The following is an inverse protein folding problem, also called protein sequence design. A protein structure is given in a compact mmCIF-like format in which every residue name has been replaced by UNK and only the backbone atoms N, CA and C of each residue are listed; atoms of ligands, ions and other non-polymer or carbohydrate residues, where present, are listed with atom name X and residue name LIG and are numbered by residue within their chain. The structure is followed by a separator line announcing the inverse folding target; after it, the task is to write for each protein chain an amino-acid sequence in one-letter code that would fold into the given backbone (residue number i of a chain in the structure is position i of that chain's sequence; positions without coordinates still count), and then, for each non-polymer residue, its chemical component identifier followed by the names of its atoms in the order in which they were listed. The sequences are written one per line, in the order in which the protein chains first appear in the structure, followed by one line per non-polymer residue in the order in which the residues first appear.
data_IF_444384849000
#
_entry.id   IF_444384849000
#
_cell.length_a   1.000
_cell.length_b   1.000
_cell.length_c   1.000
_cell.angle_alpha   90.00
_cell.angle_beta   90.00
_cell.angle_gamma   90.00
#
_symmetry.space_group_name_H-M   'P 1'
#
loop_
_entity.id
_entity.type
_entity.pdbx_description
1 polymer ?
#
# COMPACT_ATOMS: atom_id res chain seq x y z
N UNK A 1 6.31 -26.72 -7.73
CA UNK A 1 5.09 -26.60 -8.31
C UNK A 1 4.34 -25.37 -9.23
N UNK A 2 4.61 -24.99 -10.71
CA UNK A 2 3.95 -24.12 -11.21
C UNK A 2 2.42 -23.77 -10.90
N UNK A 3 2.26 -22.77 -9.98
CA UNK A 3 0.69 -22.11 -10.09
C UNK A 3 0.07 -21.82 -11.48
N UNK A 4 -0.53 -22.16 -11.73
CA UNK A 4 -1.58 -21.95 -13.22
C UNK A 4 -2.30 -20.60 -13.39
N UNK A 5 -2.36 -20.49 -14.50
CA UNK A 5 -2.72 -18.88 -14.85
C UNK A 5 -3.97 -18.73 -14.27
N UNK A 6 -4.60 -19.54 -13.86
CA UNK A 6 -5.96 -19.37 -13.56
C UNK A 6 -6.25 -19.09 -11.86
N UNK A 7 -5.21 -19.51 -11.15
CA UNK A 7 -4.92 -19.07 -9.58
C UNK A 7 -4.18 -18.05 -9.34
N UNK A 8 -3.51 -17.67 -10.38
CA UNK A 8 -2.92 -15.88 -10.72
C UNK A 8 -4.09 -15.41 -10.41
N UNK A 9 -4.67 -15.45 -11.33
CA UNK A 9 -6.13 -14.81 -11.95
C UNK A 9 -7.30 -14.21 -10.70
N UNK A 10 -7.24 -15.93 -9.81
CA UNK A 10 -8.35 -15.52 -9.12
C UNK A 10 -7.72 -14.96 -7.71
N UNK A 11 -6.23 -15.01 -7.25
CA UNK A 11 -5.49 -14.38 -6.11
C UNK A 11 -5.27 -12.70 -6.44
N UNK A 12 -5.34 -12.42 -7.54
CA UNK A 12 -5.58 -10.93 -7.84
C UNK A 12 -6.83 -10.44 -8.36
N UNK A 13 -7.79 -11.23 -8.42
CA UNK A 13 -9.07 -10.62 -8.34
C UNK A 13 -9.48 -10.59 -7.12
N UNK A 14 -9.51 -11.92 -5.91
CA UNK A 14 -9.35 -11.84 -4.27
C UNK A 14 -8.88 -10.39 -3.91
N UNK A 15 -7.53 -10.06 -4.36
CA UNK A 15 -6.67 -8.86 -3.72
C UNK A 15 -7.73 -7.67 -4.36
N UNK A 16 -7.65 -7.30 -5.68
CA UNK A 16 -8.83 -5.97 -5.93
C UNK A 16 -9.68 -6.44 -6.14
N UNK A 17 -10.62 -7.04 -5.12
CA UNK A 17 -11.51 -7.45 -4.80
C UNK A 17 -11.38 -7.37 -3.00
N UNK A 18 -10.43 -7.35 -2.72
CA UNK A 18 -10.66 -6.87 -0.83
C UNK A 18 -9.80 -5.55 -0.80
N UNK A 19 -9.08 -4.90 -1.62
CA UNK A 19 -8.83 -3.57 -2.01
C UNK A 19 -10.13 -2.58 -2.44
N UNK A 20 -10.17 -3.30 -3.30
CA UNK A 20 -11.79 -2.11 -3.58
C UNK A 20 -13.39 -2.53 -2.74
N UNK A 21 -13.20 -3.67 -2.27
CA UNK A 21 -13.80 -3.51 -0.76
C UNK A 21 -13.69 -2.52 0.34
N UNK A 22 -12.54 -2.81 0.57
CA UNK A 22 -12.09 -1.37 1.75
C UNK A 22 -11.78 0.11 1.12
N UNK A 23 -11.59 0.07 0.09
CA UNK A 23 -11.59 1.58 -0.28
C UNK A 23 -12.96 2.43 0.03
N UNK A 24 -14.21 2.09 -0.01
CA UNK A 24 -15.82 2.40 -0.07
C UNK A 24 -15.50 3.01 1.74
N UNK A 25 -15.20 1.95 2.09
CA UNK A 25 -14.71 2.22 3.76
C UNK A 25 -13.72 3.07 4.16
N UNK A 26 -12.45 3.36 3.43
CA UNK A 26 -11.36 4.24 3.96
C UNK A 26 -12.42 5.81 3.08
N UNK A 27 -13.24 5.77 2.37
CA UNK A 27 -13.46 6.72 1.96
C UNK A 27 -14.53 7.85 2.72
N UNK A 28 -15.20 6.37 3.43
CA UNK A 28 -16.80 6.94 4.11
C UNK A 28 -15.62 7.75 5.31
N UNK A 29 -14.90 6.82 6.12
CA UNK A 29 -14.23 7.37 7.10
C UNK A 29 -13.73 8.93 6.36
N UNK A 30 -12.64 9.13 5.79
CA UNK A 30 -12.48 10.44 5.17
C UNK A 30 -13.54 11.46 5.07
N UNK A 31 -14.77 10.82 4.48
CA UNK A 31 -16.14 11.69 4.55
C UNK A 31 -16.43 11.83 5.83
N UNK A 32 -16.85 10.92 6.45
CA UNK A 32 -17.40 11.16 7.91
C UNK A 32 -16.41 11.98 8.65
N UNK A 33 -15.06 12.04 8.27
CA UNK A 33 -14.19 12.91 9.02
C UNK A 33 -14.25 14.71 8.46
N UNK A 34 -14.25 14.53 7.42
CA UNK A 34 -15.05 15.75 6.96
C UNK A 34 -15.93 16.52 7.13
N UNK A 35 -16.80 15.76 7.48
CA UNK A 35 -18.61 16.34 8.01
C UNK A 35 -18.31 16.94 9.34
N UNK A 36 -17.62 16.01 10.20
CA UNK A 36 -16.86 16.68 11.86
C UNK A 36 -15.69 17.71 11.58
N UNK A 37 -15.44 17.81 10.65
CA UNK A 37 -13.92 18.44 11.16
C UNK A 37 -14.57 20.04 10.55
N UNK A 38 -14.92 19.96 9.04
CA UNK A 38 -15.17 20.98 7.88
C UNK A 38 -16.71 21.23 7.66
N UNK A 39 -17.51 20.71 8.72
CA UNK A 39 -19.15 20.55 8.48
C UNK A 39 -19.76 20.32 7.27
N UNK A 40 -19.14 20.02 6.45
CA UNK A 40 -19.29 18.97 5.32
C UNK A 40 -20.56 18.48 5.10
N UNK A 41 -21.28 18.16 4.37
CA UNK A 41 -22.55 17.05 3.91
C UNK A 41 -22.18 15.56 4.00
N UNK A 42 -22.66 14.72 4.67
CA UNK A 42 -22.48 13.36 4.80
C UNK A 42 -23.37 12.71 3.43
N UNK A 43 -22.06 11.71 3.05
CA UNK A 43 -22.31 11.08 1.89
C UNK A 43 -23.74 9.78 2.30
N UNK A 44 -24.61 10.03 2.26
CA UNK A 44 -25.83 8.68 2.11
C UNK A 44 -25.64 7.99 1.74
N UNK A 45 -25.08 8.03 0.11
CA UNK A 45 -25.01 6.93 -0.28
C UNK A 45 -24.06 6.05 -0.11
N UNK A 46 -22.60 6.34 0.18
CA UNK A 46 -21.47 6.17 0.35
C UNK A 46 -21.54 5.13 1.68
N UNK A 47 -22.49 5.99 2.85
CA UNK A 47 -22.48 5.05 4.07
C UNK A 47 -23.69 3.83 3.73
N UNK A 48 -24.39 4.19 2.79
CA UNK A 48 -25.42 2.72 2.45
C UNK A 48 -24.59 1.74 1.94
N UNK A 49 -24.10 1.95 0.87
CA UNK A 49 -22.83 1.11 0.16
C UNK A 49 -22.04 0.75 1.29
N UNK A 50 -21.36 1.02 2.12
CA UNK A 50 -20.53 0.59 3.49
C UNK A 50 -21.07 -0.33 4.48
N UNK A 51 -22.24 -0.32 4.60
CA UNK A 51 -23.63 -0.64 5.33
C UNK A 51 -23.24 -1.87 4.87
N UNK A 52 -23.76 -2.04 3.54
CA UNK A 52 -24.06 -3.30 2.62
C UNK A 52 -22.87 -4.26 2.60
N UNK A 53 -21.91 -3.94 2.46
CA UNK A 53 -20.92 -3.95 2.26
C UNK A 53 -19.79 -4.63 3.78
N UNK A 54 -20.51 -4.71 5.08
CA UNK A 54 -19.74 -4.55 6.01
C UNK A 54 -19.65 -5.91 6.44
N UNK A 55 -21.07 -7.15 5.79
CA UNK A 55 -20.39 -8.55 5.72
C UNK A 55 -19.71 -9.14 5.08
N UNK A 56 -18.40 -8.35 4.16
CA UNK A 56 -17.66 -9.01 3.25
C UNK A 56 -16.68 -8.59 3.92
N UNK A 57 -16.36 -7.65 5.35
CA UNK A 57 -14.83 -7.29 6.21
C UNK A 57 -15.46 -8.02 7.17
N UNK A 58 -16.74 -8.20 7.52
CA UNK A 58 -16.56 -8.95 9.23
C UNK A 58 -17.50 -9.71 9.51
N UNK A 59 -16.46 -11.33 9.50
CA UNK A 59 -16.95 -12.57 9.40
C UNK A 59 -17.98 -12.66 10.20
N UNK A 60 -18.30 -12.27 11.63
CA UNK A 60 -18.98 -12.51 12.88
C UNK A 60 -20.52 -11.59 12.43
N UNK A 61 -21.89 -12.05 12.62
CA UNK A 61 -22.89 -11.29 12.17
C UNK A 61 -23.41 -10.82 13.52
N UNK A 62 -23.04 -11.16 14.45
CA UNK A 62 -23.10 -9.81 15.36
C UNK A 62 -22.41 -9.08 15.49
N UNK A 63 -21.52 -8.71 15.33
CA UNK A 63 -20.76 -7.56 14.76
C UNK A 63 -21.45 -6.66 13.51
N UNK A 64 -21.59 -7.37 12.79
CA UNK A 64 -22.40 -6.68 11.73
C UNK A 64 -23.25 -6.06 11.79
N UNK A 65 -24.26 -6.43 13.06
CA UNK A 65 -25.27 -5.93 13.22
C UNK A 65 -24.58 -4.89 14.30
N UNK A 66 -24.09 -5.20 15.03
CA UNK A 66 -23.56 -3.76 16.02
C UNK A 66 -23.04 -2.67 15.06
N UNK A 67 -22.20 -2.69 13.80
CA UNK A 67 -21.62 -1.99 13.24
C UNK A 67 -22.45 -1.35 12.28
N UNK A 68 -23.42 -2.26 12.05
CA UNK A 68 -25.10 -1.50 10.77
C UNK A 68 -25.24 -0.48 12.02
N UNK A 69 -25.77 -0.62 13.27
CA UNK A 69 -26.60 -0.16 14.82
C UNK A 69 -25.61 1.33 14.41
N UNK A 70 -24.04 1.15 14.37
CA UNK A 70 -23.44 1.96 14.96
C UNK A 70 -23.69 3.28 13.19
N UNK A 71 -23.41 2.98 12.06
CA UNK A 71 -23.49 3.73 10.95
C UNK A 71 -24.75 4.31 10.90
N UNK A 72 -25.59 3.45 11.49
CA UNK A 72 -27.25 4.06 11.03
C UNK A 72 -27.34 5.19 12.63
N UNK A 73 -26.81 5.32 13.64
CA UNK A 73 -26.98 6.39 14.36
C UNK A 73 -26.00 7.60 13.82
N UNK A 74 -24.81 7.29 13.08
CA UNK A 74 -24.32 8.21 12.07
C UNK A 74 -25.35 9.24 11.65
N UNK A 75 -26.01 7.92 10.58
CA UNK A 75 -26.69 8.47 9.49
C UNK A 75 -27.97 9.39 9.79
N UNK A 76 -28.33 9.01 11.47
CA UNK A 76 -29.63 9.68 12.17
C UNK A 76 -29.60 10.77 12.24
N UNK A 77 -28.15 10.70 13.32
CA UNK A 77 -27.88 12.29 14.49
C UNK A 77 -26.41 12.80 13.89
N UNK A 78 -25.67 12.74 12.63
CA UNK A 78 -24.67 13.17 12.26
C UNK A 78 -23.71 12.63 13.21
N UNK A 79 -22.46 13.25 12.44
CA UNK A 79 -21.15 12.40 13.31
C UNK A 79 -20.68 14.01 14.21
N UNK A 80 -20.39 13.68 15.30
CA UNK A 80 -20.81 13.83 16.72
C UNK A 80 -19.49 14.29 17.38
N UNK A 81 -18.98 13.48 17.25
CA UNK A 81 -17.19 13.29 17.74
C UNK A 81 -16.19 12.81 16.27
N UNK A 82 -15.15 12.99 16.78
CA UNK A 82 -14.18 12.25 16.59
C UNK A 82 -13.65 10.57 15.88
N UNK A 83 -14.15 10.30 17.45
CA UNK A 83 -14.40 8.87 17.70
C UNK A 83 -15.78 8.19 16.23
N UNK A 84 -16.42 9.13 16.50
CA UNK A 84 -17.77 8.51 15.54
C UNK A 84 -17.27 8.79 14.11
N UNK A 85 -16.13 9.50 13.69
CA UNK A 85 -15.23 9.97 12.27
C UNK A 85 -15.13 8.36 11.97
N UNK A 86 -13.92 8.38 12.77
CA UNK A 86 -12.78 7.65 12.49
C UNK A 86 -12.76 6.10 13.09
N UNK A 87 -13.97 5.54 13.98
CA UNK A 87 -14.21 4.49 14.64
C UNK A 87 -14.60 3.55 13.85
N UNK A 88 -14.65 3.42 12.69
CA UNK A 88 -15.03 2.48 11.84
C UNK A 88 -13.43 1.64 11.77
N UNK A 89 -12.39 2.66 11.78
CA UNK A 89 -10.88 2.16 11.43
C UNK A 89 -10.52 0.90 12.16
N UNK A 90 -10.59 0.87 13.61
CA UNK A 90 -10.25 -0.23 14.37
C UNK A 90 -11.22 -1.39 14.40
N UNK A 91 -12.36 -1.19 13.78
CA UNK A 91 -13.60 -1.94 14.27
C UNK A 91 -13.62 -3.11 13.32
N UNK A 92 -12.78 -2.81 11.68
CA UNK A 92 -13.34 -3.10 10.78
C UNK A 92 -11.57 -3.87 10.52
N UNK A 93 -10.59 -3.09 11.29
CA UNK A 93 -9.07 -3.96 10.80
C UNK A 93 -8.46 -4.64 11.82
N UNK A 94 -9.21 -3.97 13.08
CA UNK A 94 -8.85 -5.40 14.91
C UNK A 94 -10.04 -6.16 14.67
N UNK A 95 -10.77 -6.41 14.33
CA UNK A 95 -12.22 -7.01 14.25
C UNK A 95 -12.41 -8.35 14.99
N UNK A 96 -11.16 -9.29 15.27
CA UNK A 96 -10.90 -10.51 16.09
C UNK A 96 -10.85 -9.94 17.30
N UNK A 97 -9.70 -8.70 17.73
CA UNK A 97 -9.63 -8.25 18.99
C UNK A 97 -10.68 -7.39 19.07
N UNK A 98 -11.52 -7.02 19.13
CA UNK A 98 -12.94 -6.33 19.16
C UNK A 98 -14.13 -7.45 19.14
N UNK A 99 -14.46 -8.34 18.63
CA UNK A 99 -14.57 -9.64 18.56
C UNK A 99 -14.63 -10.31 20.08
N UNK A 100 -13.65 -10.63 20.56
CA UNK A 100 -13.21 -11.29 21.60
C UNK A 100 -13.96 -9.96 22.78
N UNK A 101 -13.51 -9.16 22.83
CA UNK A 101 -13.54 -7.96 23.79
C UNK A 101 -14.78 -7.36 23.70
N UNK A 102 -15.85 -7.30 22.34
CA UNK A 102 -17.46 -7.22 22.45
C UNK A 102 -18.40 -8.61 22.84
N UNK A 103 -17.56 -9.65 22.53
CA UNK A 103 -18.37 -10.90 23.04
C UNK A 103 -18.24 -11.11 24.69
N UNK A 104 -17.25 -10.42 25.28
CA UNK A 104 -17.70 -10.81 26.75
C UNK A 104 -18.45 -9.99 27.24
N UNK A 105 -18.99 -8.49 26.71
CA UNK A 105 -19.61 -7.37 27.38
C UNK A 105 -21.17 -7.71 27.28
N UNK A 106 -21.91 -7.15 28.40
CA UNK A 106 -23.30 -7.68 28.61
C UNK A 106 -23.97 -6.74 27.26
N UNK A 107 -23.48 -5.55 27.32
CA UNK A 107 -23.92 -4.25 26.72
C UNK A 107 -23.08 -4.02 25.55
N UNK A 108 -22.88 -4.88 24.61
CA UNK A 108 -21.87 -4.25 23.11
C UNK A 108 -22.28 -3.34 22.92
N UNK A 109 -23.75 -2.47 22.51
CA UNK A 109 -23.43 -0.88 22.24
C UNK A 109 -23.10 -0.14 23.45
N UNK A 110 -23.23 -0.28 24.31
CA UNK A 110 -22.78 0.88 25.53
C UNK A 110 -21.22 0.78 25.55
N UNK A 111 -20.64 -0.61 25.31
CA UNK A 111 -19.46 -0.58 25.11
C UNK A 111 -18.50 -0.45 24.00
N UNK A 112 -19.35 -0.26 22.89
CA UNK A 112 -18.75 0.53 21.57
C UNK A 112 -18.85 2.15 21.44
N UNK A 113 -20.00 2.26 22.35
CA UNK A 113 -20.14 3.73 22.74
C UNK A 113 -19.03 4.55 23.40
N UNK A 114 -18.24 3.73 24.52
CA UNK A 114 -17.70 3.87 25.20
C UNK A 114 -16.31 4.01 25.00
N UNK A 115 -15.92 2.57 23.77
CA UNK A 115 -14.62 2.65 23.02
C UNK A 115 -14.40 3.92 22.53
N UNK A 116 -15.78 4.33 21.50
CA UNK A 116 -15.72 5.32 20.49
C UNK A 116 -15.11 6.87 21.20
N UNK A 117 -16.03 6.90 22.58
CA UNK A 117 -15.92 8.17 23.19
C UNK A 117 -13.97 8.14 23.52
N UNK A 118 -13.35 7.35 24.11
CA UNK A 118 -12.32 7.13 24.67
C UNK A 118 -11.55 7.34 23.01
N UNK A 119 -11.77 7.18 22.16
CA UNK A 119 -10.75 7.55 20.76
C UNK A 119 -11.32 9.11 21.12
N UNK A 120 -10.28 9.51 21.75
CA UNK A 120 -9.85 11.21 22.02
C UNK A 120 -9.51 12.28 20.61
N UNK A 121 -10.17 13.20 20.51
CA UNK A 121 -9.93 14.32 19.51
C UNK A 121 -8.13 14.72 19.64
N UNK A 122 -7.21 14.41 19.07
CA UNK A 122 -6.05 14.84 19.22
C UNK A 122 -6.28 16.31 18.08
N UNK A 123 -6.02 17.06 18.79
CA UNK A 123 -6.42 18.78 18.53
C UNK A 123 -5.07 18.66 17.50
N UNK A 124 -3.84 17.88 17.83
CA UNK A 124 -2.67 17.72 16.83
C UNK A 124 -3.01 17.15 15.61
N UNK A 125 -3.95 16.38 15.51
CA UNK A 125 -3.74 15.03 14.46
C UNK A 125 -3.92 15.63 12.98
N UNK A 126 -4.25 16.78 12.69
CA UNK A 126 -5.38 17.13 11.66
C UNK A 126 -5.18 18.49 11.12
N UNK A 127 -4.88 19.07 12.56
CA UNK A 127 -4.43 20.91 12.23
C UNK A 127 -2.69 21.01 11.92
N UNK A 128 -2.74 21.13 10.61
CA UNK A 128 -1.53 21.34 9.66
C UNK A 128 -0.44 20.67 9.94
N UNK A 129 -0.31 19.29 9.86
CA UNK A 129 0.58 18.28 9.66
C UNK A 129 0.40 17.79 8.24
N UNK A 130 1.99 17.81 7.90
CA UNK A 130 2.71 17.38 6.50
C UNK A 130 3.61 16.08 6.80
N UNK A 131 3.28 14.75 6.02
CA UNK A 131 3.63 13.53 6.03
C UNK A 131 4.05 12.94 7.22
N UNK A 132 4.96 13.00 8.09
CA UNK A 132 5.78 12.18 8.94
C UNK A 132 4.52 13.12 10.40
N UNK A 133 4.45 13.52 10.53
CA UNK A 133 3.86 14.06 12.00
C UNK A 133 2.65 13.49 12.07
N UNK A 134 1.37 13.21 10.92
CA UNK A 134 0.40 12.74 10.59
C UNK A 134 0.46 11.08 10.63
N UNK A 135 1.33 10.67 9.82
CA UNK A 135 1.82 9.13 9.58
C UNK A 135 1.74 8.33 11.39
N UNK A 136 3.03 8.93 12.37
CA UNK A 136 3.22 8.97 13.57
C UNK A 136 1.93 9.27 14.67
N UNK A 137 1.23 10.24 14.29
CA UNK A 137 0.15 9.93 14.96
C UNK A 137 -0.97 9.10 15.17
N UNK A 138 -1.54 8.71 13.80
CA UNK A 138 -1.99 7.69 13.15
C UNK A 138 -1.33 6.11 14.11
N UNK A 139 -0.02 6.15 13.75
CA UNK A 139 0.40 4.57 14.36
C UNK A 139 0.53 4.52 16.09
N UNK A 140 -0.22 6.03 16.79
CA UNK A 140 -0.63 6.00 18.24
C UNK A 140 -1.58 5.02 17.77
N UNK A 141 -2.80 5.09 17.66
CA UNK A 141 -4.28 4.57 17.11
C UNK A 141 -4.36 3.51 16.91
N UNK A 142 -3.41 2.80 15.67
CA UNK A 142 -3.94 1.94 14.75
C UNK A 142 -2.15 1.31 14.52
N UNK A 143 -2.96 0.09 13.47
CA UNK A 143 -1.55 -0.17 13.33
C UNK A 143 -0.58 -0.12 11.58
N UNK A 144 0.40 0.02 11.87
CA UNK A 144 1.40 -0.02 10.80
C UNK A 144 0.64 0.29 9.27
N UNK A 145 -0.68 -0.57 9.11
CA UNK A 145 -0.83 -0.75 7.76
C UNK A 145 -1.82 -0.14 7.78
N UNK A 146 -2.80 -0.30 8.33
CA UNK A 146 -3.81 0.61 8.81
C UNK A 146 -3.14 2.44 8.56
N UNK A 147 -2.69 2.36 9.25
CA UNK A 147 -2.07 4.39 9.14
C UNK A 147 -1.93 4.70 8.05
N UNK A 148 -0.90 3.55 7.28
CA UNK A 148 -0.46 3.97 5.73
C UNK A 148 -1.33 3.83 5.15
N UNK A 149 -2.57 3.14 4.70
CA UNK A 149 -4.09 2.98 4.20
C UNK A 149 -4.55 4.76 4.05
N UNK A 150 -4.97 4.85 5.48
CA UNK A 150 -5.40 5.86 5.91
C UNK A 150 -4.48 7.55 5.76
N UNK A 151 -3.22 7.51 5.95
CA UNK A 151 -2.78 8.43 5.17
C UNK A 151 -2.46 8.90 3.79
N UNK A 152 -2.72 7.60 3.38
CA UNK A 152 -3.20 7.75 1.43
C UNK A 152 -4.17 8.36 1.47
N UNK A 153 -5.54 7.98 1.87
CA UNK A 153 -6.74 8.35 1.29
C UNK A 153 -6.66 9.85 2.14
N UNK A 154 -5.77 10.29 3.06
CA UNK A 154 -6.27 11.93 3.42
C UNK A 154 -4.92 12.78 2.67
N UNK A 155 -4.10 12.07 2.20
CA UNK A 155 -3.00 13.05 1.23
C UNK A 155 -2.24 12.15 0.49
N UNK A 156 -3.07 12.14 -0.74
CA UNK A 156 -2.91 11.19 -1.83
C UNK A 156 -1.70 11.11 -1.94
N UNK A 157 -0.84 12.32 -2.01
CA UNK A 157 0.54 12.43 -2.66
C UNK A 157 2.02 12.21 -2.01
N UNK A 158 1.68 11.41 -0.65
CA UNK A 158 2.58 11.71 0.55
C UNK A 158 2.95 10.04 0.97
N UNK A 159 1.24 9.16 0.83
CA UNK A 159 1.49 7.89 1.37
C UNK A 159 1.21 7.55 0.55
N UNK A 160 1.87 5.80 0.45
CA UNK A 160 1.67 4.55 0.13
C UNK A 160 0.51 4.13 0.78
N UNK A 161 0.25 2.96 0.52
CA UNK A 161 -1.21 2.45 0.85
C UNK A 161 -0.71 0.99 1.23
N UNK A 162 -0.35 -0.05 2.38
CA UNK A 162 0.22 -0.84 2.15
C UNK A 162 -0.79 -1.97 2.58
N UNK A 163 -0.36 -3.46 2.44
CA UNK A 163 -0.68 -4.71 2.76
C UNK A 163 0.29 -5.47 3.05
N UNK A 164 0.27 -6.59 4.05
CA UNK A 164 1.11 -7.24 4.47
C UNK A 164 2.22 -8.15 3.35
N UNK A 165 1.22 -8.70 2.22
CA UNK A 165 1.95 -8.89 0.80
C UNK A 165 2.71 -8.06 0.18
N UNK A 166 2.78 -6.89 0.23
CA UNK A 166 3.85 -5.80 -0.42
C UNK A 166 4.87 -5.39 0.52
N UNK A 167 4.45 -4.82 2.37
CA UNK A 167 5.14 -4.39 3.39
C UNK A 167 6.23 -5.39 3.64
N UNK A 168 5.87 -7.06 4.01
CA UNK A 168 6.65 -7.75 4.27
C UNK A 168 8.09 -8.16 2.89
N UNK A 169 7.93 -8.36 1.79
CA UNK A 169 8.64 -8.90 0.68
C UNK A 169 9.62 -7.77 0.31
N UNK A 170 9.51 -6.10 0.68
CA UNK A 170 10.25 -5.29 0.30
C UNK A 170 10.57 -4.62 1.74
N UNK A 171 10.40 -5.50 2.60
CA UNK A 171 11.06 -4.87 4.48
C UNK A 171 10.49 -3.56 4.44
N UNK A 172 9.96 -3.29 4.35
CA UNK A 172 8.91 -1.78 4.59
C UNK A 172 7.78 -2.23 6.29
N UNK A 173 8.87 -1.25 7.15
CA UNK A 173 8.82 -1.19 8.50
C UNK A 173 8.14 0.46 8.80
N UNK A 174 7.85 0.15 9.64
CA UNK A 174 7.54 1.90 10.43
C UNK A 174 8.80 3.01 10.44
N UNK A 175 10.15 2.22 10.54
CA UNK A 175 11.19 3.01 10.84
C UNK A 175 11.64 3.13 9.45
N UNK A 176 11.31 3.02 8.33
CA UNK A 176 11.75 3.25 7.21
C UNK A 176 11.15 3.65 6.18
N UNK A 177 9.33 3.53 6.37
CA UNK A 177 8.30 3.42 5.29
C UNK A 177 8.62 4.78 4.80
N UNK A 178 8.66 6.02 5.53
CA UNK A 178 8.92 7.55 4.66
C UNK A 178 9.88 7.59 4.12
N UNK A 179 11.40 7.27 4.22
CA UNK A 179 12.81 7.15 3.51
C UNK A 179 12.08 6.35 1.96
N UNK A 180 11.23 5.58 2.16
CA UNK A 180 11.20 4.92 1.03
C UNK A 180 10.20 5.30 -0.04
N UNK A 181 9.05 5.64 0.91
CA UNK A 181 7.85 6.35 -0.06
C UNK A 181 8.32 7.79 -0.47
N UNK A 182 8.68 8.67 -0.13
CA UNK A 182 9.27 9.91 0.12
C UNK A 182 9.46 10.50 -1.28
N UNK A 183 10.86 9.28 -2.33
CA UNK A 183 11.17 9.27 -3.06
C UNK A 183 9.59 8.97 -4.34
N UNK A 184 9.23 8.58 -4.24
CA UNK A 184 8.10 8.17 -5.00
C UNK A 184 6.67 8.37 -5.58
N UNK A 185 6.87 10.33 -5.33
CA UNK A 185 5.19 10.99 -5.61
C UNK A 185 5.11 10.66 -6.99
N UNK A 186 3.53 10.56 -6.48
CA UNK A 186 2.30 11.27 -8.02
C UNK A 186 2.31 9.67 -8.62
N UNK A 187 1.75 10.15 -9.63
CA UNK A 187 1.30 9.00 -10.60
C UNK A 187 2.03 7.45 -10.75
N UNK A 188 3.45 7.69 -9.96
CA UNK A 188 4.43 6.80 -9.81
C UNK A 188 4.08 6.12 -9.38
N UNK A 189 3.81 6.88 -7.89
CA UNK A 189 3.18 5.40 -6.84
C UNK A 189 2.31 4.69 -6.72
N UNK A 190 1.37 4.87 -8.02
CA UNK A 190 0.42 4.05 -8.25
C UNK A 190 0.82 3.03 -8.94
N UNK A 191 1.65 3.56 -10.21
CA UNK A 191 2.20 2.52 -11.06
C UNK A 191 3.43 1.80 -10.64
N UNK A 192 4.22 1.98 -9.48
CA UNK A 192 4.58 0.99 -8.92
C UNK A 192 4.15 0.05 -7.79
N UNK A 193 2.96 0.55 -7.04
CA UNK A 193 1.92 -0.31 -6.00
C UNK A 193 1.60 -1.52 -6.85
N UNK A 194 0.90 -0.73 -8.03
CA UNK A 194 0.44 -2.21 -9.34
C UNK A 194 1.66 -2.81 -9.55
N UNK A 195 2.72 -2.80 -10.22
CA UNK A 195 4.02 -3.26 -10.50
C UNK A 195 4.27 -4.17 -9.46
N UNK A 196 4.45 -3.95 -8.33
CA UNK A 196 4.98 -4.60 -7.26
C UNK A 196 4.15 -5.59 -6.69
N UNK A 197 2.78 -5.31 -6.60
CA UNK A 197 1.74 -6.31 -6.03
C UNK A 197 1.80 -7.41 -7.21
N UNK A 198 2.00 -6.66 -8.02
CA UNK A 198 2.10 -7.92 -9.67
C UNK A 198 2.89 -9.15 -9.36
N UNK A 199 3.95 -8.32 -8.95
CA UNK A 199 5.69 -8.66 -9.39
C UNK A 199 5.79 -10.26 -8.04
N UNK A 200 5.39 -9.51 -6.98
CA UNK A 200 5.38 -10.81 -5.54
C UNK A 200 4.57 -11.51 -5.59
N UNK A 201 3.24 -11.59 -6.57
CA UNK A 201 2.46 -12.21 -6.58
C UNK A 201 2.76 -13.32 -7.85
N UNK A 202 3.52 -13.26 -8.42
CA UNK A 202 3.64 -13.80 -9.60
C UNK A 202 4.22 -15.00 -9.16
N UNK A 203 6.04 -14.91 -8.70
CA UNK A 203 6.98 -15.67 -7.76
C UNK A 203 7.67 -16.08 -8.85
N UNK A 204 7.71 -15.10 -9.69
CA UNK A 204 8.14 -15.73 -11.21
C UNK A 204 8.85 -14.73 -12.39
N UNK A 205 8.64 -13.29 -12.01
CA UNK A 205 9.26 -12.41 -13.13
C UNK A 205 10.93 -12.56 -12.65
N UNK A 206 11.72 -12.31 -14.27
CA UNK A 206 13.03 -12.47 -14.38
C UNK A 206 13.61 -11.39 -13.64
N UNK A 207 14.42 -11.17 -12.98
CA UNK A 207 15.37 -9.86 -12.25
C UNK A 207 15.28 -8.53 -12.76
N UNK A 208 15.65 -9.01 -14.21
CA UNK A 208 16.21 -8.02 -14.91
C UNK A 208 14.85 -6.56 -14.92
N UNK A 209 13.15 -7.67 -15.33
CA UNK A 209 12.34 -6.51 -15.27
C UNK A 209 11.74 -5.66 -14.36
N UNK A 210 12.31 -6.42 -13.03
CA UNK A 210 12.43 -5.60 -11.54
C UNK A 210 13.34 -4.50 -11.04
N UNK A 211 15.12 -5.02 -12.10
CA UNK A 211 16.04 -3.63 -12.27
C UNK A 211 15.56 -2.79 -12.56
N UNK A 212 14.59 -2.86 -14.04
CA UNK A 212 14.38 -1.68 -14.80
C UNK A 212 13.59 -0.91 -14.18
N UNK A 213 12.15 -1.28 -13.59
CA UNK A 213 11.68 -0.44 -12.66
C UNK A 213 11.88 -0.12 -11.55
N UNK A 214 13.13 -0.51 -10.92
CA UNK A 214 14.25 0.07 -9.54
C UNK A 214 14.99 1.39 -10.02
N UNK A 215 15.18 1.57 -11.39
CA UNK A 215 15.68 2.47 -11.51
C UNK A 215 17.79 1.69 -11.65
N UNK A 216 17.91 0.51 -11.80
CA UNK A 216 19.02 -0.45 -12.18
C UNK A 216 19.67 -0.20 -13.30
N UNK A 217 20.68 0.73 -13.68
CA UNK A 217 20.59 0.51 -14.97
C UNK A 217 21.51 -0.84 -15.65
N UNK A 218 20.80 -2.01 -16.17
CA UNK A 218 21.48 -2.89 -16.64
C UNK A 218 22.20 -2.78 -17.43
N UNK A 219 22.67 -1.36 -18.20
CA UNK A 219 24.41 -1.48 -18.70
C UNK A 219 24.97 -0.89 -17.54
N UNK A 220 25.10 -0.41 -16.87
CA UNK A 220 25.98 -0.25 -14.90
C UNK A 220 26.44 -1.66 -15.03
N UNK A 221 25.30 -2.47 -14.61
CA UNK A 221 25.45 -3.94 -14.35
C UNK A 221 26.82 -4.67 -15.14
N UNK A 222 26.15 -4.78 -16.50
CA UNK A 222 26.85 -5.79 -17.44
C UNK A 222 27.90 -4.79 -17.56
N UNK A 223 28.37 -3.46 -17.60
CA UNK A 223 29.83 -3.19 -17.59
C UNK A 223 30.87 -2.98 -16.52
N UNK A 224 30.52 -3.22 -14.93
CA UNK A 224 30.79 -3.64 -13.92
C UNK A 224 30.74 -4.92 -14.18
N UNK A 225 30.21 -6.14 -14.68
CA UNK A 225 30.62 -7.76 -14.80
C UNK A 225 31.77 -7.59 -16.04
N UNK A 226 31.47 -6.45 -17.00
CA UNK A 226 32.44 -7.20 -18.46
C UNK A 226 33.83 -6.84 -18.09
N UNK A 227 33.94 -5.35 -17.19
CA UNK A 227 35.42 -4.90 -16.55
C UNK A 227 35.47 -5.52 -15.63
N UNK A 228 35.24 -6.34 -14.72
CA UNK A 228 36.02 -7.62 -13.96
C UNK A 228 36.00 -8.83 -14.33
N UNK A 229 35.25 -9.36 -15.27
CA UNK A 229 36.15 -10.28 -16.47
C UNK A 229 37.28 -10.02 -17.53
N UNK A 230 37.38 -9.08 -17.67
CA UNK A 230 38.21 -7.96 -18.42
C UNK A 230 39.30 -8.02 -17.81
N UNK A 231 39.55 -7.72 -16.28
CA UNK A 231 40.76 -7.58 -15.33
C UNK A 231 40.82 -8.72 -14.76
N UNK A 232 39.87 -10.06 -15.05
CA UNK A 232 40.44 -10.85 -14.65
C UNK A 232 40.44 -12.33 -15.70
N UNK A 233 41.00 -11.30 -17.19
CA UNK A 233 41.90 -12.30 -17.85
C UNK A 233 40.75 -12.96 -18.63
N UNK A 234 39.44 -13.09 -18.26
CA UNK A 234 38.46 -14.07 -19.13
C UNK A 234 38.01 -13.14 -20.01
N UNK A 235 38.62 -13.09 -21.02
CA UNK A 235 38.45 -12.20 -21.80
C UNK A 235 37.03 -12.15 -22.92
N UNK A 236 36.97 -13.75 -22.87
CA UNK A 236 36.00 -14.47 -23.78
C UNK A 236 34.78 -13.74 -23.30
N UNK A 237 34.24 -14.26 -21.92
CA UNK A 237 33.25 -13.46 -20.98
C UNK A 237 33.11 -12.28 -21.16
N UNK A 238 33.90 -11.66 -21.16
CA UNK A 238 34.11 -9.73 -21.32
C UNK A 238 33.70 -9.70 -22.92
N UNK A 239 33.57 -10.14 -23.88
CA UNK A 239 33.54 -10.45 -25.03
C UNK A 239 31.75 -10.37 -25.16
N UNK A 240 31.61 -11.12 -24.82
CA UNK A 240 30.36 -11.67 -24.46
C UNK A 240 29.25 -10.84 -23.97
N UNK A 241 29.52 -10.14 -22.82
CA UNK A 241 29.01 -9.01 -22.04
C UNK A 241 29.18 -7.90 -22.50
N UNK A 242 29.98 -7.38 -23.50
CA UNK A 242 30.23 -5.81 -23.94
C UNK A 242 29.54 -6.21 -25.49
N UNK A 243 29.56 -7.13 -26.02
CA UNK A 243 28.16 -7.33 -27.47
C UNK A 243 27.08 -7.23 -26.15
N UNK A 244 26.57 -8.13 -25.41
CA UNK A 244 25.17 -7.76 -24.81
C UNK A 244 25.07 -5.92 -24.90
N UNK A 245 25.78 -5.40 -24.21
CA UNK A 245 25.55 -3.83 -24.22
C UNK A 245 25.81 -3.11 -25.25
N UNK A 246 26.36 -3.71 -26.43
CA UNK A 246 26.55 -3.06 -27.62
C UNK A 246 25.11 -3.41 -28.81
N UNK A 247 24.17 -4.37 -28.36
CA UNK A 247 23.08 -4.39 -28.52
C UNK A 247 22.17 -3.38 -27.34
N UNK A 248 22.08 -3.03 -26.76
CA UNK A 248 21.44 -2.53 -25.73
C UNK A 248 20.98 -1.12 -25.95
N UNK A 249 21.88 -0.42 -27.03
CA UNK A 249 22.06 0.76 -27.37
C UNK A 249 21.62 1.01 -28.88
N UNK A 250 20.71 2.14 -29.43
CA UNK A 250 21.06 2.11 -30.47
C UNK A 250 21.28 3.74 -31.03
N UNK A 251 22.17 4.44 -30.47
CA UNK A 251 22.76 5.71 -30.69
C UNK A 251 23.87 5.37 -31.48
N UNK A 252 24.22 5.17 -32.73
CA UNK A 252 25.73 4.85 -33.50
C UNK A 252 27.07 5.71 -32.79
N UNK A 253 27.34 6.43 -32.02
CA UNK A 253 28.14 6.90 -31.43
C UNK A 253 28.38 6.10 -30.43
N UNK A 254 27.51 5.90 -29.19
CA UNK A 254 27.83 5.09 -28.18
C UNK A 254 27.82 3.79 -28.49
N UNK A 255 27.45 3.34 -29.55
CA UNK A 255 27.64 1.64 -30.43
C UNK A 255 29.03 1.60 -31.12
N UNK A 256 29.74 2.70 -31.50
CA UNK A 256 31.14 2.61 -31.67
C UNK A 256 32.24 2.44 -30.70
N UNK A 257 31.95 3.30 -29.62
CA UNK A 257 32.38 2.87 -28.65
C UNK A 257 32.51 1.50 -27.77
N UNK A 258 31.48 0.87 -27.49
CA UNK A 258 30.90 -0.50 -27.40
C UNK A 258 31.65 -2.03 -28.27
N UNK A 259 31.28 -1.44 -29.38
CA UNK A 259 31.83 -1.77 -30.74
C UNK A 259 33.50 -2.17 -30.89
N UNK A 260 34.20 -0.83 -30.65
CA UNK A 260 35.37 -0.88 -30.14
C UNK A 260 35.96 -2.28 -28.56
N UNK A 261 35.13 -1.92 -28.14
CA UNK A 261 35.69 -3.23 -26.98
C UNK A 261 35.14 -4.60 -26.63
N UNK A 262 34.13 -4.91 -27.55
CA UNK A 262 34.26 -6.01 -27.77
C UNK A 262 34.94 -6.58 -28.71
N UNK A 263 35.61 -5.82 -30.03
CA UNK A 263 36.74 -6.49 -30.99
C UNK A 263 38.10 -6.58 -30.16
N UNK A 264 38.37 -5.75 -29.14
CA UNK A 264 39.56 -5.67 -28.54
C UNK A 264 39.23 -6.99 -27.22
N UNK A 265 38.42 -7.23 -27.04
CA UNK A 265 38.13 -8.45 -25.64
C UNK A 265 38.22 -9.36 -26.76
N UNK A 266 37.97 -9.79 -28.10
CA UNK A 266 37.58 -10.78 -28.97
C UNK A 266 39.28 -11.35 -29.50
N UNK A 267 39.88 -9.98 -29.66
CA UNK A 267 42.07 -9.68 -29.94
C UNK A 267 42.94 -10.58 -29.26
#
# INVERSE_FOLDING_TARGET
MSLSKERLVAHLADYFFELEKRKHYYKLVGNLLAVYEKGKTLNKSLLRRVKELLRLWVPEPSLVQLYARYLSSIEKEGVRSFGRAVGLLPLVNDYARFSKRFSEEADKWQALEGFLNSLDYCEVCFRGFKGEELFNCLLEQTDFLTATQLAGYLKDDEFLALDEFIAVPLEITKENYLKIVRPLRGEDLRLYYGALSTLLRLDRVKLNFVKELLGISRERELLEKAVKSWNEELFWEAHELFEELFNLFRNDEIRRCYRALVRSALA
#
